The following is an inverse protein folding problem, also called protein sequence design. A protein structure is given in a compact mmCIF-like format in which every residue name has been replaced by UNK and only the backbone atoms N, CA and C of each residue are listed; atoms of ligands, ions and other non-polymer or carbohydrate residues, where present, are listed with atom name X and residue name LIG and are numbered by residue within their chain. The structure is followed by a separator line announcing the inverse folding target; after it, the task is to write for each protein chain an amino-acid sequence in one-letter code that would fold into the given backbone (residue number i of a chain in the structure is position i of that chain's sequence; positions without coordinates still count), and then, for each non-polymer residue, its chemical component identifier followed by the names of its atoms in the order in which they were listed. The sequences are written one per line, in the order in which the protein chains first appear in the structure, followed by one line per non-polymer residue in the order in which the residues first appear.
data_IF_664449598391
#
_entry.id   IF_664449598391
#
_cell.length_a   1.000
_cell.length_b   1.000
_cell.length_c   1.000
_cell.angle_alpha   90.00
_cell.angle_beta   90.00
_cell.angle_gamma   90.00
#
_symmetry.space_group_name_H-M   'P 1'
#
loop_
_entity.id
_entity.type
_entity.pdbx_description
1 polymer ?
#
# COMPACT_ATOMS: atom_id res chain seq x y z
N UNK A 1 -3.23 20.92 -2.89
CA UNK A 1 -4.32 20.47 -4.00
C UNK A 1 -4.64 19.20 -3.79
N UNK A 2 -6.13 19.05 -3.52
CA UNK A 2 -6.89 18.54 -3.27
C UNK A 2 -7.12 17.38 -5.22
N UNK A 3 -6.59 16.09 -5.25
CA UNK A 3 -6.71 15.39 -6.58
C UNK A 3 -8.04 14.65 -6.46
N UNK A 4 -9.36 14.97 -6.91
CA UNK A 4 -10.21 14.40 -7.08
C UNK A 4 -10.47 12.93 -7.19
N UNK A 5 -9.34 12.33 -7.65
CA UNK A 5 -9.23 10.59 -7.61
C UNK A 5 -7.91 10.18 -7.19
N UNK A 6 -7.71 10.77 -5.63
CA UNK A 6 -6.87 10.30 -4.99
C UNK A 6 -7.44 8.89 -4.20
N UNK A 7 -6.61 7.80 -4.20
CA UNK A 7 -7.20 6.51 -2.91
C UNK A 7 -6.36 7.19 -1.97
N UNK A 8 -5.93 8.10 -1.54
CA UNK A 8 -5.55 8.06 -0.33
C UNK A 8 -6.44 8.05 0.66
N UNK A 9 -6.29 7.55 1.67
CA UNK A 9 -6.73 7.20 2.85
C UNK A 9 -7.88 5.79 2.52
N UNK A 10 -8.11 4.75 1.38
CA UNK A 10 -8.75 4.13 1.08
C UNK A 10 -7.53 2.67 2.08
N UNK A 11 -8.17 1.69 2.27
CA UNK A 11 -7.77 0.73 2.36
C UNK A 11 -7.09 -0.62 0.89
N UNK A 12 -6.09 -1.07 1.64
CA UNK A 12 -5.82 -2.16 0.49
C UNK A 12 -5.38 -3.45 1.50
N UNK A 13 -5.56 -4.66 0.46
CA UNK A 13 -5.69 -5.78 1.21
C UNK A 13 -4.29 -6.39 0.27
N UNK A 14 -2.88 -6.96 0.69
CA UNK A 14 -1.87 -7.71 0.31
C UNK A 14 -2.38 -8.85 -0.34
N UNK A 15 -2.23 -9.07 -1.45
CA UNK A 15 -2.38 -10.96 -2.56
C UNK A 15 -1.38 -11.77 -2.02
N UNK A 16 -0.23 -11.21 -1.99
CA UNK A 16 1.51 -12.22 -1.28
C UNK A 16 1.85 -11.59 -0.29
N UNK A 17 2.83 -12.33 0.39
CA UNK A 17 3.61 -11.95 1.15
C UNK A 17 4.24 -10.78 0.70
N UNK A 18 4.91 -9.44 0.83
CA UNK A 18 5.52 -8.29 0.45
C UNK A 18 6.49 -8.21 1.90
N UNK A 19 7.71 -8.55 0.98
CA UNK A 19 9.28 -8.54 1.75
C UNK A 19 9.80 -7.15 1.32
N UNK A 20 9.98 -5.99 2.81
CA UNK A 20 11.06 -5.13 3.23
C UNK A 20 12.30 -5.04 3.57
N UNK A 21 13.31 -3.87 3.68
CA UNK A 21 14.06 -3.77 4.45
C UNK A 21 14.12 -3.79 5.70
N UNK A 22 12.34 -3.82 6.04
CA UNK A 22 12.05 -3.76 7.61
C UNK A 22 11.56 -4.99 8.38
N UNK A 23 11.20 -5.89 7.08
CA UNK A 23 10.75 -7.51 7.76
C UNK A 23 9.08 -7.53 6.54
N UNK A 24 8.69 -8.60 7.04
CA UNK A 24 8.19 -9.55 5.85
C UNK A 24 6.47 -8.91 6.03
N UNK A 25 5.29 -8.24 5.09
CA UNK A 25 4.49 -8.11 5.32
C UNK A 25 3.46 -9.34 4.81
N UNK A 26 2.74 -10.24 5.47
CA UNK A 26 2.02 -11.58 5.07
C UNK A 26 1.00 -11.11 4.16
N UNK A 27 0.80 -12.03 3.31
CA UNK A 27 -0.74 -12.30 2.18
C UNK A 27 -1.64 -11.80 3.03
N UNK A 28 -2.64 -10.90 3.00
CA UNK A 28 -3.75 -10.66 3.24
C UNK A 28 -4.00 -9.25 4.44
N UNK A 29 -3.01 -8.98 4.64
CA UNK A 29 -2.25 -8.03 5.46
C UNK A 29 -3.54 -6.57 5.12
N UNK A 30 -4.23 -6.13 5.78
CA UNK A 30 -4.04 -4.74 5.64
C UNK A 30 -3.73 -3.48 5.89
N UNK A 31 -3.44 -2.70 5.36
CA UNK A 31 -3.00 -1.43 4.94
C UNK A 31 -3.78 -0.44 4.16
N UNK A 32 -3.71 1.00 4.97
CA UNK A 32 -4.14 2.13 4.52
C UNK A 32 -3.38 3.06 3.15
N UNK A 33 -3.71 3.57 1.97
CA UNK A 33 -2.92 4.32 1.83
C UNK A 33 -2.49 5.46 2.21
N UNK A 34 -1.83 6.48 2.37
CA UNK A 34 -1.08 7.20 2.90
C UNK A 34 -0.78 8.21 2.20
N UNK A 35 0.03 8.14 1.09
CA UNK A 35 0.49 8.79 -0.03
C UNK A 35 0.26 8.40 -1.79
N UNK A 36 0.20 8.74 -2.28
CA UNK A 36 -0.06 8.53 -3.78
C UNK A 36 1.40 8.88 -4.16
N UNK A 37 2.22 8.66 -4.50
CA UNK A 37 3.93 9.25 -5.28
C UNK A 37 4.10 8.77 -6.80
N UNK A 38 4.63 9.61 -7.76
CA UNK A 38 5.10 9.05 -9.04
C UNK A 38 5.61 7.69 -8.98
N UNK A 39 5.58 6.49 -7.84
CA UNK A 39 6.47 5.27 -8.24
C UNK A 39 5.34 4.41 -7.56
N UNK A 40 4.21 4.82 -6.69
CA UNK A 40 3.08 3.95 -6.27
C UNK A 40 2.73 4.34 -4.97
N UNK A 41 1.79 3.88 -4.31
CA UNK A 41 1.65 4.26 -2.93
C UNK A 41 2.25 4.22 -2.27
N UNK A 42 2.25 5.03 -1.04
CA UNK A 42 3.09 4.51 0.24
C UNK A 42 1.58 4.23 1.02
N UNK A 43 1.78 3.02 1.85
CA UNK A 43 0.87 1.81 2.77
C UNK A 43 1.32 2.23 4.05
N UNK A 44 0.04 2.33 4.81
CA UNK A 44 0.70 2.36 6.37
C UNK A 44 0.04 0.86 7.22
N UNK A 45 0.02 0.30 7.71
CA UNK A 45 -0.66 -0.91 8.68
C UNK A 45 -1.07 0.24 9.77
N UNK A 46 -1.99 -0.67 11.17
CA UNK A 46 -2.24 0.18 12.03
C UNK A 46 -1.33 0.30 13.63
N UNK A 47 -0.40 0.06 13.29
CA UNK A 47 0.82 -0.32 13.99
C UNK A 47 2.15 0.50 13.57
N UNK A 48 1.48 1.39 12.40
CA UNK A 48 2.71 2.47 11.97
C UNK A 48 3.51 1.66 10.88
N UNK A 49 3.72 0.76 10.86
CA UNK A 49 4.37 -0.04 9.43
C UNK A 49 4.13 -0.05 8.76
N UNK A 50 5.26 0.69 7.42
CA UNK A 50 5.12 1.52 6.34
C UNK A 50 5.78 0.68 4.97
N UNK A 51 5.01 0.41 3.92
CA UNK A 51 5.46 0.11 2.51
C UNK A 51 5.67 1.17 1.85
N UNK A 52 6.41 1.53 0.93
CA UNK A 52 6.92 2.89 0.57
C UNK A 52 6.42 2.17 -0.70
N UNK A 53 6.21 3.29 -1.76
CA UNK A 53 6.43 3.45 -2.83
C UNK A 53 5.88 1.95 -3.84
N UNK A 54 4.50 1.31 -2.85
CA UNK A 54 4.50 0.39 -3.15
C UNK A 54 3.41 0.25 -4.65
N UNK A 55 3.85 -0.68 -5.93
CA UNK A 55 3.03 -0.75 -7.15
C UNK A 55 3.94 -0.28 -8.11
N UNK A 56 5.05 0.02 -7.87
CA UNK A 56 5.96 0.66 -8.94
C UNK A 56 6.17 -0.98 -10.14
N UNK A 57 5.92 -1.17 -11.34
CA UNK A 57 6.11 -2.37 -12.73
C UNK A 57 5.98 -3.63 -11.87
N UNK A 58 4.34 -3.79 -12.51
CA UNK A 58 4.41 -5.30 -12.92
C UNK A 58 3.53 -6.09 -11.63
N UNK A 59 3.76 -5.78 -10.28
CA UNK A 59 2.75 -6.09 -9.38
C UNK A 59 1.64 -6.18 -8.97
N UNK A 60 0.91 -7.70 -8.70
CA UNK A 60 -0.18 -7.50 -8.26
C UNK A 60 -0.32 -7.53 -6.80
N UNK A 61 0.32 -7.47 -5.91
CA UNK A 61 0.48 -7.19 -5.28
C UNK A 61 -0.72 -6.78 -3.64
N UNK A 62 -1.77 -6.23 -4.37
CA UNK A 62 -2.70 -5.65 -3.16
C UNK A 62 -4.31 -5.33 -4.14
N UNK A 63 -5.11 -5.37 -3.32
CA UNK A 63 -6.46 -4.81 -3.97
C UNK A 63 -6.95 -3.90 -3.25
N UNK A 64 -7.82 -2.84 -3.73
CA UNK A 64 -8.46 -1.86 -3.07
C UNK A 64 -9.96 -2.63 -2.56
N UNK A 65 -10.05 -2.65 -0.96
CA UNK A 65 -10.96 -3.27 -0.19
C UNK A 65 -12.28 -2.50 0.32
N UNK A 66 -11.57 -0.58 0.03
CA UNK A 66 -12.83 0.18 0.35
C UNK A 66 -12.40 1.47 0.47
#
# INVERSE_FOLDING_TARGET
MFKPNSNVGKKVQLLEDVSTMSGIFPRGHIMTIIAETSRGWDLEDADGNRILEAGFYGHREYKIID
#
